data_IF_324385845107
#
_entry.id   IF_324385845107
#
_cell.length_a   1.000
_cell.length_b   1.000
_cell.length_c   1.000
_cell.angle_alpha   90.00
_cell.angle_beta   90.00
_cell.angle_gamma   90.00
#
_symmetry.space_group_name_H-M   'P 1'
#
loop_
_entity.id
_entity.type
_entity.pdbx_description
1 polymer ?
#
# COMPACT_ATOMS: atom_id res chain seq x y z
N UNK A 1 23.97 -54.18 2.22
CA UNK A 1 23.04 -54.96 3.02
C UNK A 1 21.60 -55.25 2.08
N UNK A 2 21.21 -56.37 1.76
CA UNK A 2 19.86 -56.66 1.02
C UNK A 2 19.05 -56.41 2.09
N UNK A 3 17.95 -55.60 2.23
CA UNK A 3 16.72 -55.79 3.03
C UNK A 3 15.35 -56.72 2.43
N UNK A 4 15.37 -57.51 2.61
CA UNK A 4 14.14 -58.35 2.21
C UNK A 4 12.97 -57.92 2.89
N UNK A 5 11.75 -57.69 2.31
CA UNK A 5 10.57 -57.29 2.08
C UNK A 5 9.42 -58.94 2.15
N UNK A 6 8.82 -59.61 3.41
CA UNK A 6 7.81 -60.23 3.06
C UNK A 6 6.53 -59.84 3.23
N UNK A 7 5.37 -60.55 2.58
CA UNK A 7 4.01 -59.53 2.95
C UNK A 7 3.25 -61.10 3.19
N UNK A 8 2.92 -60.78 4.66
CA UNK A 8 1.55 -61.70 5.60
C UNK A 8 0.33 -61.09 5.09
N UNK A 9 -0.55 -61.27 4.53
CA UNK A 9 -1.83 -60.52 4.39
C UNK A 9 -1.52 -59.44 3.93
N UNK A 10 -1.09 -58.99 2.82
CA UNK A 10 -0.92 -57.75 2.20
C UNK A 10 -0.36 -56.50 2.82
N UNK A 11 0.40 -57.06 3.88
CA UNK A 11 1.19 -55.98 4.93
C UNK A 11 3.01 -56.73 5.14
N UNK A 12 3.81 -55.30 5.12
CA UNK A 12 4.73 -55.81 4.94
C UNK A 12 5.64 -56.17 6.39
N UNK A 13 6.32 -57.37 6.58
CA UNK A 13 7.24 -57.82 7.18
C UNK A 13 8.73 -57.30 7.29
N UNK A 14 9.70 -57.03 7.76
CA UNK A 14 10.61 -56.55 7.29
C UNK A 14 11.28 -57.92 8.30
N UNK A 15 12.49 -58.81 7.33
CA UNK A 15 13.79 -59.32 7.54
C UNK A 15 15.35 -59.02 7.62
N UNK A 16 16.06 -59.35 8.25
CA UNK A 16 17.21 -59.05 8.38
C UNK A 16 17.45 -60.06 7.55
N UNK A 17 18.52 -60.04 6.75
CA UNK A 17 19.30 -60.98 5.88
C UNK A 17 20.12 -61.77 6.56
N UNK A 18 21.05 -62.16 7.55
CA UNK A 18 22.28 -62.99 7.82
C UNK A 18 21.40 -64.22 8.86
N UNK A 19 20.57 -64.32 9.15
CA UNK A 19 19.61 -64.89 9.88
C UNK A 19 17.78 -65.53 9.99
N UNK A 20 17.40 -64.79 9.07
CA UNK A 20 16.00 -64.58 9.19
C UNK A 20 15.37 -64.17 10.32
N UNK A 21 16.27 -63.04 11.46
CA UNK A 21 15.45 -62.52 11.96
C UNK A 21 14.45 -61.27 12.08
N UNK A 22 13.06 -61.63 12.54
CA UNK A 22 12.48 -60.15 12.41
C UNK A 22 12.78 -59.04 13.16
N UNK A 23 12.72 -58.01 12.16
CA UNK A 23 12.91 -56.76 13.04
C UNK A 23 11.57 -55.39 14.11
N UNK A 24 11.86 -55.45 14.98
CA UNK A 24 11.10 -54.86 15.44
C UNK A 24 10.82 -53.10 15.76
N UNK A 25 9.71 -52.77 15.94
CA UNK A 25 9.97 -50.96 16.41
C UNK A 25 10.23 -50.08 15.37
N UNK A 26 10.77 -48.78 15.60
CA UNK A 26 11.10 -47.69 14.14
C UNK A 26 11.52 -47.60 13.42
N UNK A 27 11.27 -47.86 12.06
CA UNK A 27 12.58 -48.47 10.95
C UNK A 27 12.24 -47.20 10.35
N UNK A 28 13.41 -46.53 9.53
CA UNK A 28 13.59 -45.44 8.03
C UNK A 28 13.48 -46.27 7.09
N UNK A 29 12.83 -46.03 6.25
CA UNK A 29 13.17 -47.23 4.78
C UNK A 29 12.65 -45.51 3.90
N UNK A 30 14.35 -45.36 2.89
CA UNK A 30 13.77 -44.52 1.72
C UNK A 30 13.17 -43.37 2.59
N UNK A 31 13.52 -42.85 3.81
CA UNK A 31 12.87 -41.23 4.24
C UNK A 31 11.85 -41.24 4.92
N UNK A 32 11.37 -42.26 4.81
CA UNK A 32 9.93 -42.55 5.06
C UNK A 32 10.08 -43.69 6.75
N UNK A 33 9.26 -43.07 7.81
CA UNK A 33 9.02 -43.94 9.02
C UNK A 33 8.10 -45.03 9.16
N UNK A 34 8.19 -46.47 9.48
CA UNK A 34 7.18 -47.25 9.65
C UNK A 34 7.63 -47.93 10.87
N UNK A 35 6.37 -48.47 11.94
CA UNK A 35 6.06 -48.47 13.29
C UNK A 35 6.51 -50.61 12.92
N UNK A 36 7.26 -51.50 13.27
CA UNK A 36 6.83 -52.91 13.01
C UNK A 36 6.59 -53.60 14.46
N UNK A 37 5.13 -53.61 14.70
CA UNK A 37 4.39 -54.31 15.86
C UNK A 37 4.93 -55.35 15.98
N UNK A 38 5.76 -55.26 17.66
CA UNK A 38 6.19 -56.63 18.43
C UNK A 38 5.11 -57.01 19.05
N UNK A 39 4.32 -56.30 19.27
CA UNK A 39 2.94 -56.64 20.01
C UNK A 39 1.48 -57.13 19.17
N UNK A 40 2.14 -57.24 17.78
CA UNK A 40 1.12 -57.55 17.19
C UNK A 40 0.48 -59.52 16.89
N UNK A 41 -0.64 -59.70 18.07
CA UNK A 41 -0.92 -61.14 18.55
C UNK A 41 -0.74 -62.21 17.15
N UNK A 42 -0.71 -61.64 16.19
CA UNK A 42 -1.03 -63.12 15.09
C UNK A 42 0.33 -63.10 14.44
N UNK A 43 0.48 -62.02 14.21
CA UNK A 43 2.07 -61.76 13.36
C UNK A 43 3.33 -60.32 14.34
N UNK A 44 3.79 -61.07 15.21
CA UNK A 44 4.63 -60.14 15.75
C UNK A 44 5.82 -59.85 14.42
N UNK A 45 6.10 -58.40 14.41
CA UNK A 45 7.22 -57.44 13.65
C UNK A 45 5.86 -56.86 12.08
N UNK A 46 4.67 -57.11 12.05
CA UNK A 46 4.01 -56.53 11.14
C UNK A 46 3.80 -55.16 11.09
N UNK A 47 4.28 -54.77 10.03
CA UNK A 47 3.94 -53.28 9.62
C UNK A 47 2.58 -52.36 9.94
N UNK A 48 2.55 -52.06 11.09
CA UNK A 48 1.21 -51.12 11.62
C UNK A 48 0.96 -50.41 9.72
N UNK A 49 -0.40 -50.66 9.53
CA UNK A 49 -1.15 -50.05 8.87
C UNK A 49 -2.74 -48.99 9.11
N UNK A 50 -2.32 -48.93 10.71
CA UNK A 50 -3.91 -48.76 11.43
C UNK A 50 -3.64 -46.93 11.75
N UNK A 51 -4.61 -46.25 10.85
CA UNK A 51 -4.79 -45.04 11.13
C UNK A 51 -4.40 -44.20 12.06
N UNK A 52 -4.38 -44.77 13.28
CA UNK A 52 -4.12 -43.97 14.38
C UNK A 52 -3.55 -45.51 15.70
N UNK A 53 -2.46 -45.03 16.20
CA UNK A 53 -1.74 -46.26 17.35
C UNK A 53 -1.03 -45.65 18.41
N UNK A 54 -1.93 -46.16 19.33
CA UNK A 54 -0.24 -45.57 20.80
C UNK A 54 0.67 -46.65 20.81
N UNK A 55 1.88 -45.80 20.86
CA UNK A 55 3.26 -46.59 20.87
C UNK A 55 3.92 -45.61 21.71
N UNK A 56 4.31 -45.95 23.12
CA UNK A 56 5.15 -45.78 24.36
C UNK A 56 4.20 -44.66 24.55
N UNK A 57 2.71 -44.42 25.21
CA UNK A 57 2.43 -43.69 25.53
C UNK A 57 2.03 -42.37 24.33
N UNK A 58 2.65 -42.92 23.74
CA UNK A 58 2.49 -41.54 22.66
C UNK A 58 1.32 -41.77 21.10
N UNK A 59 0.56 -40.74 20.65
CA UNK A 59 -0.34 -41.09 19.46
C UNK A 59 0.64 -41.04 18.44
N UNK A 60 0.50 -41.98 17.22
CA UNK A 60 0.82 -41.99 16.28
C UNK A 60 0.25 -42.21 14.69
N UNK A 61 -0.02 -41.57 13.77
CA UNK A 61 -0.80 -41.50 12.61
C UNK A 61 -0.31 -42.31 11.10
N UNK A 62 -1.28 -43.35 10.14
CA UNK A 62 -0.17 -43.74 9.32
C UNK A 62 -1.22 -43.75 8.10
N UNK A 63 -0.24 -43.93 7.06
CA UNK A 63 -1.31 -43.86 5.61
C UNK A 63 -0.97 -45.12 5.34
N UNK A 64 -2.05 -45.62 4.55
CA UNK A 64 -2.66 -47.02 4.13
C UNK A 64 -1.58 -47.98 3.93
N UNK A 65 -0.59 -47.20 3.26
CA UNK A 65 0.84 -48.05 3.00
C UNK A 65 1.58 -48.04 4.04
N UNK A 66 1.10 -47.51 5.49
CA UNK A 66 2.20 -48.01 7.03
C UNK A 66 3.29 -46.68 7.10
N UNK A 67 3.35 -45.88 6.18
CA UNK A 67 4.07 -44.52 6.35
C UNK A 67 3.34 -43.77 7.25
N UNK A 68 4.63 -43.44 8.60
CA UNK A 68 4.29 -42.59 10.06
C UNK A 68 3.55 -41.48 9.06
N UNK A 69 2.53 -40.78 9.39
CA UNK A 69 2.18 -39.37 8.92
C UNK A 69 2.74 -38.32 9.88
N UNK A 70 3.82 -37.29 8.50
CA UNK A 70 4.11 -35.80 8.96
C UNK A 70 3.40 -34.85 8.51
N UNK A 71 3.45 -33.60 8.81
CA UNK A 71 2.65 -32.15 8.04
C UNK A 71 1.61 -32.54 8.78
N UNK A 72 0.78 -31.56 7.57
CA UNK A 72 -0.76 -31.55 7.57
C UNK A 72 -1.19 -32.98 7.50
N UNK A 73 -2.31 -33.06 8.68
CA UNK A 73 -3.28 -34.05 8.83
C UNK A 73 -4.76 -33.77 8.75
N UNK A 74 -5.55 -34.44 7.77
CA UNK A 74 -7.18 -33.88 8.18
C UNK A 74 -7.94 -35.40 8.74
N UNK A 75 -9.06 -34.57 9.76
CA UNK A 75 -9.70 -35.33 10.03
C UNK A 75 -10.98 -34.94 9.79
N UNK A 76 -11.94 -35.16 10.46
CA UNK A 76 -13.38 -34.72 10.44
C UNK A 76 -14.07 -33.90 11.03
N UNK A 77 -13.06 -33.45 12.18
CA UNK A 77 -13.16 -32.46 13.21
C UNK A 77 -11.86 -31.20 12.47
N UNK A 78 -11.61 -31.23 11.64
CA UNK A 78 -10.66 -30.84 11.09
C UNK A 78 -9.18 -30.56 10.71
N UNK A 79 -8.21 -29.84 11.22
CA UNK A 79 -6.94 -29.89 10.70
C UNK A 79 -5.77 -29.95 11.41
N UNK A 80 -5.00 -31.01 11.64
CA UNK A 80 -3.98 -31.03 12.60
C UNK A 80 -2.24 -30.57 12.07
N UNK A 81 -1.66 -30.92 12.78
CA UNK A 81 -0.29 -30.95 12.65
C UNK A 81 0.83 -32.05 13.05
N UNK A 82 1.16 -33.08 12.17
CA UNK A 82 2.13 -34.06 12.77
C UNK A 82 4.07 -32.88 12.68
N UNK A 83 4.55 -33.47 13.47
CA UNK A 83 5.95 -32.95 13.87
C UNK A 83 6.80 -33.86 13.05
N UNK A 84 8.06 -33.41 12.88
CA UNK A 84 8.88 -34.91 12.01
C UNK A 84 8.97 -35.68 13.13
N UNK A 85 9.03 -35.79 14.34
CA UNK A 85 8.90 -37.42 14.84
C UNK A 85 7.81 -37.98 14.66
N UNK A 86 6.23 -37.32 14.66
CA UNK A 86 5.00 -38.08 14.08
C UNK A 86 4.43 -37.69 14.92
N UNK A 87 5.11 -36.79 16.00
CA UNK A 87 3.89 -36.58 17.63
C UNK A 87 3.09 -35.15 16.82
N UNK A 88 1.67 -35.02 17.39
CA UNK A 88 1.02 -33.92 17.23
C UNK A 88 1.42 -32.53 17.96
N UNK A 89 1.44 -31.60 16.83
CA UNK A 89 2.14 -29.92 17.49
C UNK A 89 1.33 -29.28 17.94
N UNK A 90 0.99 -29.23 18.89
CA UNK A 90 0.44 -27.55 19.47
C UNK A 90 1.39 -26.20 19.38
N UNK A 91 0.62 -25.03 20.00
CA UNK A 91 0.95 -24.16 19.78
C UNK A 91 1.54 -23.55 18.32
N UNK A 92 2.26 -22.22 17.80
CA UNK A 92 2.34 -21.73 16.78
C UNK A 92 3.41 -23.04 15.77
N UNK A 93 3.32 -22.76 14.97
CA UNK A 93 3.78 -23.40 14.08
C UNK A 93 4.02 -22.66 12.40
N UNK A 94 5.15 -22.51 11.77
CA UNK A 94 5.27 -22.02 10.41
C UNK A 94 6.05 -23.19 9.84
N UNK A 95 4.85 -22.87 8.57
CA UNK A 95 4.81 -23.60 7.53
C UNK A 95 5.10 -23.33 6.22
N UNK A 96 5.26 -23.55 5.10
CA UNK A 96 5.73 -22.90 4.08
C UNK A 96 5.58 -21.13 3.89
N UNK A 97 6.32 -20.73 4.77
CA UNK A 97 6.12 -19.09 5.16
C UNK A 97 4.97 -18.54 5.98
N UNK A 98 4.17 -19.22 6.21
CA UNK A 98 3.06 -18.67 7.12
C UNK A 98 2.72 -19.85 8.10
N UNK A 99 2.55 -18.60 8.76
CA UNK A 99 2.19 -18.63 10.59
C UNK A 99 1.07 -19.83 10.89
N UNK A 100 0.63 -20.65 11.35
CA UNK A 100 -0.23 -21.39 11.95
C UNK A 100 -0.46 -21.66 13.76
N UNK A 101 -1.56 -21.84 14.15
CA UNK A 101 -1.93 -21.80 15.46
C UNK A 101 -2.38 -23.26 16.23
N UNK A 102 -2.02 -24.39 16.23
CA UNK A 102 -2.40 -25.49 16.86
C UNK A 102 -2.62 -25.48 17.91
N UNK A 103 -4.59 -25.32 18.44
CA UNK A 103 -4.80 -24.98 19.93
C UNK A 103 -4.63 -26.17 20.82
N UNK A 104 -3.55 -26.34 21.57
CA UNK A 104 -3.44 -26.78 22.51
C UNK A 104 -4.06 -27.20 23.63
N UNK A 105 -5.29 -25.99 24.20
CA UNK A 105 -5.78 -25.74 25.21
C UNK A 105 -7.42 -26.35 24.39
N UNK A 106 -7.48 -26.36 23.33
CA UNK A 106 -8.96 -27.19 22.89
C UNK A 106 -9.05 -28.24 23.79
N UNK A 107 -10.42 -28.53 24.92
CA UNK A 107 -10.63 -29.21 25.74
C UNK A 107 -10.83 -30.72 24.64
N UNK A 108 -11.77 -30.47 23.46
CA UNK A 108 -12.23 -32.07 22.86
C UNK A 108 -11.16 -32.31 22.19
N UNK A 109 -10.67 -30.97 21.16
CA UNK A 109 -9.73 -31.44 19.91
C UNK A 109 -8.46 -30.93 20.09
N UNK A 110 -7.15 -31.13 21.42
CA UNK A 110 -6.37 -30.40 21.51
C UNK A 110 -5.14 -31.20 20.21
N UNK A 111 -4.84 -29.82 19.96
CA UNK A 111 -3.39 -29.54 18.79
C UNK A 111 -4.80 -29.24 17.44
N UNK A 112 -6.15 -29.01 17.36
CA UNK A 112 -6.80 -28.85 16.58
C UNK A 112 -6.83 -27.35 15.62
N UNK A 113 -5.99 -27.05 14.49
CA UNK A 113 -6.00 -25.91 13.76
C UNK A 113 -6.78 -24.79 14.65
N UNK A 114 -6.39 -23.84 14.44
CA UNK A 114 -7.51 -22.15 14.55
C UNK A 114 -7.76 -21.88 13.13
N UNK A 115 -9.22 -21.73 12.72
CA UNK A 115 -9.69 -21.44 11.40
C UNK A 115 -10.66 -20.14 11.60
N UNK A 116 -10.73 -19.32 10.38
CA UNK A 116 -11.58 -18.42 10.34
C UNK A 116 -12.40 -17.71 11.37
N UNK A 117 -11.20 -17.59 12.31
CA UNK A 117 -11.76 -16.83 13.73
C UNK A 117 -10.61 -15.72 14.14
N UNK A 118 -10.84 -15.13 15.18
CA UNK A 118 -9.92 -14.33 16.19
C UNK A 118 -9.77 -15.72 17.41
N UNK A 119 -8.45 -15.33 18.10
CA UNK A 119 -8.33 -15.97 19.30
C UNK A 119 -7.24 -15.26 19.63
N UNK A 120 -7.67 -15.17 20.92
CA UNK A 120 -6.73 -14.82 22.25
C UNK A 120 -5.62 -16.03 22.49
N UNK A 121 -4.29 -15.23 22.41
CA UNK A 121 -3.29 -15.98 23.09
C UNK A 121 -1.87 -15.50 23.75
N UNK A 122 -2.24 -15.73 24.74
CA UNK A 122 -1.58 -15.56 26.12
C UNK A 122 -1.92 -13.80 25.70
N UNK A 123 -3.12 -13.21 26.27
CA UNK A 123 -3.84 -12.18 26.34
C UNK A 123 -3.70 -11.54 25.02
N UNK A 124 -3.00 -11.91 24.00
CA UNK A 124 -3.03 -10.99 22.68
C UNK A 124 -4.25 -11.52 21.48
N UNK A 125 -4.62 -11.03 20.76
CA UNK A 125 -5.59 -11.56 19.99
C UNK A 125 -5.05 -11.40 18.29
N UNK A 126 -5.20 -12.43 17.95
CA UNK A 126 -4.47 -12.92 16.58
C UNK A 126 -5.74 -13.34 15.69
N UNK A 127 -5.77 -12.97 14.31
CA UNK A 127 -7.04 -12.94 13.35
C UNK A 127 -6.15 -14.47 12.26
N UNK A 128 -7.38 -15.33 11.84
CA UNK A 128 -7.00 -16.36 11.36
C UNK A 128 -7.93 -16.47 9.79
N UNK A 129 -7.60 -16.92 9.07
CA UNK A 129 -8.21 -16.79 7.63
C UNK A 129 -9.05 -17.87 7.80
N UNK A 130 -9.07 -18.53 6.89
CA UNK A 130 -10.18 -19.87 6.49
C UNK A 130 -8.96 -21.10 6.40
N UNK A 131 -8.12 -20.81 5.86
CA UNK A 131 -6.93 -21.82 5.67
C UNK A 131 -6.31 -21.71 6.97
N UNK A 132 -6.45 -21.02 7.75
CA UNK A 132 -5.63 -21.13 9.39
C UNK A 132 -4.43 -20.43 9.58
N UNK A 133 -4.19 -19.73 7.95
CA UNK A 133 -2.91 -18.81 8.16
C UNK A 133 -3.02 -17.68 9.10
N UNK A 134 -2.64 -17.27 9.84
CA UNK A 134 -2.27 -16.12 10.71
C UNK A 134 -2.32 -14.58 9.53
N UNK A 135 -3.33 -13.66 9.78
CA UNK A 135 -3.37 -12.35 8.54
C UNK A 135 -1.99 -12.00 9.31
N UNK A 136 -1.19 -11.35 7.74
CA UNK A 136 -0.32 -10.97 7.79
C UNK A 136 -0.39 -10.25 6.47
N UNK A 137 0.16 -8.69 6.34
CA UNK A 137 -0.18 -7.68 5.59
C UNK A 137 -1.61 -6.83 5.14
N UNK A 138 -2.11 -6.83 4.46
CA UNK A 138 -3.71 -6.62 3.65
C UNK A 138 -3.96 -7.47 3.84
N UNK A 139 -5.76 -6.99 4.00
CA UNK A 139 -6.48 -7.83 4.47
C UNK A 139 -7.95 -7.28 3.92
N UNK A 140 -8.84 -7.33 3.66
CA UNK A 140 -10.28 -7.08 3.21
C UNK A 140 -11.38 -8.05 3.49
N UNK A 141 -12.26 -6.79 4.42
CA UNK A 141 -13.34 -7.18 5.28
C UNK A 141 -14.22 -6.64 5.47
N UNK A 142 -15.82 -7.07 4.79
CA UNK A 142 -17.21 -6.19 5.00
C UNK A 142 -16.70 -4.72 4.40
N UNK A 143 -16.54 -4.87 2.94
CA UNK A 143 -16.00 -3.64 2.24
C UNK A 143 -14.79 -2.36 2.72
N UNK A 144 -14.08 -3.18 3.62
CA UNK A 144 -13.15 -2.37 4.12
C UNK A 144 -11.70 -3.11 4.39
N UNK A 145 -10.34 -1.97 3.88
CA UNK A 145 -9.31 -2.96 4.37
C UNK A 145 -9.00 -2.67 5.47
N UNK A 146 -7.66 -3.45 5.91
CA UNK A 146 -7.08 -3.66 7.25
C UNK A 146 -5.27 -4.04 6.76
N UNK A 147 -4.42 -3.79 7.56
CA UNK A 147 -3.55 -4.36 7.10
C UNK A 147 -2.72 -4.72 8.87
N UNK A 148 -2.12 -5.98 8.77
CA UNK A 148 -1.87 -6.78 9.74
C UNK A 148 -0.19 -6.91 9.51
N UNK A 149 0.84 -6.58 10.27
CA UNK A 149 2.04 -6.65 10.56
C UNK A 149 2.62 -7.99 10.87
N UNK A 150 4.15 -8.57 10.97
CA UNK A 150 4.80 -8.98 10.27
C UNK A 150 4.21 -10.19 11.97
N UNK A 151 4.32 -9.72 12.52
CA UNK A 151 3.32 -10.20 14.16
C UNK A 151 2.17 -11.20 14.00
N UNK A 152 1.48 -10.70 13.42
CA UNK A 152 -0.35 -10.85 12.86
C UNK A 152 -1.35 -9.95 14.17
N UNK A 153 -0.67 -8.83 14.38
CA UNK A 153 -1.47 -7.82 15.00
C UNK A 153 -2.19 -6.54 13.91
N UNK A 154 -2.79 -6.30 14.06
CA UNK A 154 -3.23 -5.31 13.45
C UNK A 154 -2.42 -3.43 13.45
N UNK A 155 -2.42 -3.34 12.36
CA UNK A 155 -1.63 -2.16 12.06
C UNK A 155 -2.77 -0.86 12.49
N UNK A 156 -1.97 0.32 13.14
CA UNK A 156 -2.71 1.24 13.61
C UNK A 156 -2.26 2.51 13.64
N UNK A 157 -2.68 3.92 13.08
CA UNK A 157 -2.14 5.17 12.19
C UNK A 157 -1.57 4.78 11.10
N UNK A 158 0.16 5.80 10.93
CA UNK A 158 0.11 5.59 9.49
C UNK A 158 1.19 4.72 9.39
N UNK A 159 1.03 3.81 8.19
CA UNK A 159 1.91 2.55 7.65
C UNK A 159 2.33 3.19 6.27
N UNK A 160 3.94 2.66 6.12
CA UNK A 160 4.27 2.60 4.94
C UNK A 160 4.22 1.25 4.58
N UNK A 161 4.07 0.98 3.19
CA UNK A 161 3.43 0.00 2.23
C UNK A 161 4.12 0.00 1.00
N UNK A 162 5.18 -0.61 0.83
CA UNK A 162 5.15 -0.71 -1.20
C UNK A 162 5.57 0.68 -1.79
N UNK A 163 6.31 1.82 -0.93
CA UNK A 163 6.82 3.24 -1.61
C UNK A 163 5.26 4.31 -0.79
N UNK A 164 4.63 3.65 -0.87
CA UNK A 164 3.50 4.65 -0.32
C UNK A 164 2.33 4.97 1.24
N UNK A 165 2.30 5.61 1.54
CA UNK A 165 1.75 5.83 2.97
C UNK A 165 0.08 5.48 2.56
N UNK A 166 -0.16 5.02 4.17
CA UNK A 166 -1.74 4.38 4.21
C UNK A 166 -1.48 5.01 5.59
N UNK A 167 -3.16 5.67 6.33
CA UNK A 167 -3.74 5.87 7.36
C UNK A 167 -4.79 4.61 7.82
N UNK A 168 -4.01 3.72 9.09
CA UNK A 168 -5.31 3.02 9.49
C UNK A 168 -5.85 3.39 10.79
N UNK A 169 -7.37 3.93 10.66
CA UNK A 169 -7.82 4.81 11.54
C UNK A 169 -8.13 4.33 13.02
N UNK A 170 -7.38 4.68 13.77
CA UNK A 170 -7.79 3.83 14.99
C UNK A 170 -9.67 4.44 15.75
N UNK A 171 -9.71 5.72 15.42
CA UNK A 171 -10.98 6.02 16.19
C UNK A 171 -12.39 4.98 15.12
N UNK A 172 -11.60 4.49 13.70
CA UNK A 172 -12.43 3.84 13.16
C UNK A 172 -12.27 2.37 13.10
N UNK A 173 -11.67 1.56 13.95
CA UNK A 173 -11.67 0.20 14.21
C UNK A 173 -10.14 -0.18 13.52
N UNK A 174 -9.29 0.84 13.36
CA UNK A 174 -8.34 0.53 12.06
C UNK A 174 -8.27 0.14 10.53
N UNK A 175 -9.72 0.50 9.98
CA UNK A 175 -10.05 0.77 8.69
C UNK A 175 -8.65 1.60 8.20
N UNK A 176 -8.64 0.96 6.63
CA UNK A 176 -7.69 2.13 5.88
C UNK A 176 -8.74 2.94 5.40
N UNK A 177 -8.46 3.92 5.52
CA UNK A 177 -9.16 5.58 4.88
C UNK A 177 -8.39 5.75 3.27
N UNK A 178 -9.55 5.45 2.82
CA UNK A 178 -9.55 5.89 1.59
C UNK A 178 -10.59 6.90 0.52
N UNK A 179 -10.53 7.47 -0.54
CA UNK A 179 -11.25 8.15 -1.43
C UNK A 179 -11.28 9.96 -0.90
N UNK A 180 -10.60 10.51 -0.74
CA UNK A 180 -11.09 11.72 0.15
C UNK A 180 -9.91 12.56 1.22
N UNK A 181 -10.77 13.71 1.78
CA UNK A 181 -9.31 14.18 2.61
C UNK A 181 -10.17 13.70 4.14
N UNK A 182 -9.06 13.77 4.67
CA UNK A 182 -9.27 13.09 6.09
C UNK A 182 -7.88 13.93 7.34
N UNK A 183 -8.04 15.31 8.14
CA UNK A 183 -8.08 15.21 9.23
C UNK A 183 -7.04 14.07 9.84
N UNK A 184 -5.77 14.25 10.54
CA UNK A 184 -4.92 13.40 10.86
C UNK A 184 -3.90 14.28 12.19
N UNK A 185 -4.32 14.69 13.41
CA UNK A 185 -4.07 15.43 13.96
C UNK A 185 -3.72 16.93 13.45
N UNK A 186 -4.97 17.52 13.70
CA UNK A 186 -4.97 18.53 13.20
C UNK A 186 -4.73 18.80 11.86
N UNK A 187 -3.61 18.24 11.22
CA UNK A 187 -3.29 17.91 9.46
C UNK A 187 -4.44 17.61 8.82
N UNK A 188 -4.56 18.34 7.56
CA UNK A 188 -5.27 17.56 6.35
C UNK A 188 -4.65 17.24 5.70
N UNK A 189 -4.97 16.00 5.32
CA UNK A 189 -4.38 14.65 4.17
C UNK A 189 -5.07 14.41 3.03
N UNK A 190 -4.71 13.78 1.88
CA UNK A 190 -5.80 13.08 1.34
C UNK A 190 -5.31 12.26 0.78
N UNK A 191 -6.23 11.12 0.17
CA UNK A 191 -6.18 9.53 0.22
C UNK A 191 -6.86 9.24 -0.99
N UNK A 192 -5.73 8.70 -1.89
CA UNK A 192 -6.30 8.03 -3.28
C UNK A 192 -7.85 6.82 -2.92
N UNK A 193 -8.79 6.65 -3.97
CA UNK A 193 -9.19 5.44 -3.78
C UNK A 193 -8.74 4.23 -3.68
N UNK A 194 -7.31 4.35 -3.78
CA UNK A 194 -6.38 2.84 -3.34
C UNK A 194 -6.14 2.79 -2.02
N UNK A 195 -6.31 3.92 -1.03
CA UNK A 195 -5.58 4.26 0.24
C UNK A 195 -4.39 5.18 0.16
N UNK A 196 -3.72 5.05 -0.96
CA UNK A 196 -2.63 5.52 -0.93
C UNK A 196 -2.51 7.08 -0.73
N UNK A 197 -1.87 7.80 0.10
CA UNK A 197 -1.43 9.07 0.67
C UNK A 197 -0.96 10.09 -0.23
N UNK A 198 -1.88 10.85 -1.11
CA UNK A 198 -1.25 11.66 -1.83
C UNK A 198 -0.39 12.83 -1.34
N UNK A 199 0.52 13.46 -2.50
CA UNK A 199 2.12 14.26 -2.24
C UNK A 199 1.97 15.48 -3.22
N UNK A 200 3.00 16.36 -2.75
CA UNK A 200 2.89 17.31 -4.22
C UNK A 200 1.16 18.19 -4.19
N UNK A 201 1.60 18.22 -5.90
CA UNK A 201 0.41 18.87 -6.23
C UNK A 201 -1.39 18.15 -6.54
N UNK A 202 -1.90 18.03 -6.05
CA UNK A 202 -2.82 17.54 -5.90
C UNK A 202 -4.07 17.96 -6.64
N UNK A 203 -4.63 17.65 -8.16
CA UNK A 203 -5.88 17.77 -8.43
C UNK A 203 -7.19 17.85 -7.94
N UNK A 204 -8.18 18.53 -7.52
CA UNK A 204 -9.40 17.99 -7.14
C UNK A 204 -10.84 18.58 -8.14
N UNK A 205 -11.23 18.52 -8.95
CA UNK A 205 -11.83 18.86 -10.03
C UNK A 205 -11.03 20.04 -10.74
N UNK A 206 -11.68 21.37 -10.69
CA UNK A 206 -11.23 22.21 -11.25
C UNK A 206 -10.10 22.77 -10.41
N UNK A 207 -9.61 22.86 -9.24
CA UNK A 207 -8.87 23.35 -8.07
C UNK A 207 -7.50 22.38 -8.04
N UNK A 208 -6.47 23.33 -7.61
CA UNK A 208 -5.51 22.51 -7.50
C UNK A 208 -4.84 23.03 -5.58
N UNK A 209 -4.59 21.79 -5.01
CA UNK A 209 -4.30 21.89 -3.75
C UNK A 209 -2.61 21.45 -3.47
N UNK A 210 -1.60 21.74 -2.64
CA UNK A 210 -0.36 21.10 -2.18
C UNK A 210 -0.38 20.79 -1.57
N UNK A 211 0.06 19.41 -1.40
CA UNK A 211 0.93 18.90 -0.42
C UNK A 211 1.98 18.55 -0.26
N UNK A 212 2.76 18.94 1.48
CA UNK A 212 3.98 19.09 1.26
C UNK A 212 4.49 17.22 0.91
N UNK A 213 5.86 17.20 0.85
CA UNK A 213 6.46 15.97 0.79
C UNK A 213 6.09 14.80 2.06
N UNK A 214 6.23 15.31 3.30
CA UNK A 214 5.04 14.66 4.63
C UNK A 214 3.33 14.61 4.00
N UNK A 215 3.00 14.87 2.65
CA UNK A 215 1.19 14.69 2.50
C UNK A 215 0.32 15.40 2.73
N UNK A 216 0.95 16.42 4.31
CA UNK A 216 0.47 17.53 4.70
C UNK A 216 -0.27 19.02 4.06
N UNK A 217 -1.71 18.68 3.79
CA UNK A 217 -1.68 20.03 2.54
C UNK A 217 -0.93 21.59 3.60
N UNK A 218 -0.55 22.23 2.50
CA UNK A 218 0.14 23.66 2.75
C UNK A 218 -0.67 24.66 2.62
N UNK A 219 -0.70 26.21 3.03
CA UNK A 219 -1.43 26.86 3.08
C UNK A 219 0.06 27.71 3.24
N UNK A 220 -0.66 29.60 2.27
CA UNK A 220 0.28 30.66 2.05
C UNK A 220 0.71 30.19 1.10
N UNK A 221 1.97 30.75 0.62
CA UNK A 221 3.76 31.20 0.22
C UNK A 221 4.55 29.66 0.21
N UNK A 222 4.33 28.81 -0.87
CA UNK A 222 5.06 27.60 -1.43
C UNK A 222 5.78 28.17 -2.48
N UNK A 223 7.02 27.77 -2.32
CA UNK A 223 8.02 27.73 -3.41
C UNK A 223 8.34 25.93 -4.59
N UNK A 224 7.49 25.75 -4.94
CA UNK A 224 8.04 24.72 -5.72
C UNK A 224 8.99 24.66 -6.92
N UNK A 225 9.43 23.95 -7.40
CA UNK A 225 10.63 23.97 -8.30
C UNK A 225 10.99 25.23 -9.08
N UNK A 226 11.36 26.04 -8.02
CA UNK A 226 11.93 27.76 -8.54
C UNK A 226 10.90 28.47 -9.03
N UNK A 227 9.48 27.91 -8.52
CA UNK A 227 7.96 29.12 -8.55
C UNK A 227 7.45 29.31 -7.11
N UNK A 228 6.86 30.13 -7.31
CA UNK A 228 5.98 30.70 -6.04
C UNK A 228 4.81 30.53 -6.54
N UNK A 229 4.13 30.45 -5.37
CA UNK A 229 2.72 29.81 -5.42
C UNK A 229 1.81 30.12 -3.55
N UNK A 230 0.35 30.60 -4.36
CA UNK A 230 -0.22 30.61 -3.11
C UNK A 230 -1.55 29.74 -2.60
N UNK A 231 -1.23 29.06 -1.72
CA UNK A 231 -2.36 28.33 -0.97
C UNK A 231 -3.41 29.30 -0.13
N UNK A 232 -4.77 29.39 0.01
CA UNK A 232 -5.65 30.33 0.67
C UNK A 232 -5.68 29.36 1.93
N UNK A 233 -5.23 29.90 3.27
CA UNK A 233 -5.57 29.76 4.13
C UNK A 233 -6.87 29.71 4.54
N UNK A 234 -7.38 29.33 5.75
CA UNK A 234 -8.65 28.95 6.66
C UNK A 234 -9.03 31.02 6.84
N UNK A 235 -10.47 31.55 6.07
CA UNK A 235 -10.68 32.40 6.44
C UNK A 235 -9.54 33.90 6.06
N UNK A 236 -8.60 33.41 4.94
CA UNK A 236 -7.86 33.89 3.92
C UNK A 236 -8.68 35.64 3.75
N UNK A 237 -7.87 36.62 4.30
CA UNK A 237 -8.09 38.15 4.00
C UNK A 237 -8.04 38.41 2.40
N UNK A 238 -7.61 37.36 1.82
CA UNK A 238 -8.15 37.85 0.05
C UNK A 238 -9.33 36.80 -0.77
N UNK A 239 -9.54 36.47 0.46
CA UNK A 239 -11.22 35.31 0.19
C UNK A 239 -10.98 34.43 -1.22
N UNK A 240 -10.74 33.22 -0.50
CA UNK A 240 -10.67 32.02 -1.36
C UNK A 240 -10.92 30.59 -0.43
N UNK A 241 -10.79 29.87 -1.11
CA UNK A 241 -11.38 28.46 -0.04
C UNK A 241 -10.25 27.70 0.14
N UNK A 242 -9.82 27.56 1.56
CA UNK A 242 -9.03 27.19 2.15
C UNK A 242 -8.00 25.81 1.25
N UNK A 243 -6.73 25.72 1.60
CA UNK A 243 -5.88 25.06 0.52
C UNK A 243 -6.21 25.18 -1.09
N UNK A 244 -6.81 25.62 -1.65
CA UNK A 244 -6.89 26.15 -3.46
C UNK A 244 -5.90 26.78 -3.02
N UNK A 245 -5.40 26.66 -4.73
CA UNK A 245 -4.20 27.22 -5.42
C UNK A 245 -4.77 28.58 -5.76
N UNK A 246 -4.40 29.70 -5.33
CA UNK A 246 -4.77 31.12 -6.54
C UNK A 246 -3.98 31.42 -7.79
N UNK A 247 -5.03 31.98 -8.58
CA UNK A 247 -4.71 31.97 -9.63
C UNK A 247 -5.80 33.33 -10.55
N UNK A 248 -4.34 33.59 -11.37
CA UNK A 248 -5.20 35.21 -11.98
C UNK A 248 -5.61 35.96 -11.28
N UNK A 249 -4.60 36.48 -10.11
CA UNK A 249 -4.93 37.77 -9.31
C UNK A 249 -4.11 37.94 -8.43
N UNK A 250 -3.68 39.17 -8.08
CA UNK A 250 -3.09 39.76 -7.08
C UNK A 250 -3.17 39.07 -5.62
N UNK A 251 -1.80 38.89 -4.98
CA UNK A 251 -1.40 38.52 -3.53
C UNK A 251 -0.46 38.99 -3.00
N UNK A 252 -0.43 39.98 -1.96
CA UNK A 252 0.89 40.69 -1.78
C UNK A 252 1.09 41.52 -2.41
N UNK A 253 0.55 41.85 -3.45
CA UNK A 253 1.17 43.06 -4.41
C UNK A 253 1.63 41.85 -5.48
N UNK A 254 2.13 40.68 -5.42
CA UNK A 254 2.57 39.84 -6.39
C UNK A 254 1.67 39.26 -7.40
N UNK A 255 1.19 39.28 -8.92
CA UNK A 255 0.26 38.48 -9.98
C UNK A 255 0.71 37.09 -9.94
N UNK A 256 -0.48 35.81 -9.59
CA UNK A 256 -0.07 35.09 -10.00
C UNK A 256 -1.00 34.69 -11.09
N UNK A 257 -0.08 34.09 -11.92
CA UNK A 257 -0.87 33.39 -13.37
C UNK A 257 -1.68 32.67 -13.65
N UNK A 258 -2.82 31.97 -14.94
CA UNK A 258 -3.70 31.12 -14.69
C UNK A 258 -2.79 29.59 -14.21
N UNK A 259 -1.62 29.51 -14.39
CA UNK A 259 -1.24 27.85 -13.94
C UNK A 259 -1.19 28.31 -12.03
N UNK A 260 -1.16 29.42 -11.93
CA UNK A 260 -0.80 29.67 -10.48
C UNK A 260 0.22 30.36 -9.86
N UNK A 261 1.22 29.93 -10.71
CA UNK A 261 2.77 30.25 -10.36
C UNK A 261 2.95 32.44 -10.36
N UNK A 262 3.73 32.38 -9.45
CA UNK A 262 3.93 33.72 -9.06
C UNK A 262 4.61 34.46 -10.96
N UNK A 263 4.12 35.39 -11.25
CA UNK A 263 5.10 36.26 -12.22
C UNK A 263 6.33 37.18 -11.86
N UNK A 264 7.23 36.88 -12.40
CA UNK A 264 8.32 38.62 -12.09
C UNK A 264 7.34 39.85 -12.61
N UNK A 265 7.79 40.90 -11.48
CA UNK A 265 7.22 41.75 -11.14
C UNK A 265 6.95 42.64 -12.52
N UNK A 266 7.31 42.87 -13.43
CA UNK A 266 6.96 43.77 -14.88
C UNK A 266 6.41 42.79 -15.70
N UNK A 267 6.08 41.44 -15.58
CA UNK A 267 5.21 40.76 -16.36
C UNK A 267 3.76 40.76 -15.29
N UNK A 268 4.10 40.99 -14.16
CA UNK A 268 2.78 41.48 -12.88
C UNK A 268 1.96 43.06 -12.99
N UNK A 269 2.80 43.52 -13.43
CA UNK A 269 2.14 45.11 -13.75
C UNK A 269 2.24 45.25 -15.27
N UNK A 270 2.28 44.63 -15.93
CA UNK A 270 1.83 44.70 -17.35
C UNK A 270 0.67 44.33 -17.48
N UNK A 271 0.60 42.49 -17.18
CA UNK A 271 -0.97 41.86 -16.63
C UNK A 271 -2.08 42.65 -15.68
N UNK A 272 -2.00 43.63 -14.94
CA UNK A 272 -2.67 44.32 -14.26
C UNK A 272 -2.86 45.75 -15.22
N UNK A 273 -1.92 46.06 -15.57
CA UNK A 273 -2.36 47.48 -16.79
C UNK A 273 -3.22 46.87 -18.23
N UNK A 274 -3.15 45.98 -18.33
CA UNK A 274 -3.93 45.15 -19.69
C UNK A 274 -5.29 44.87 -19.43
N UNK A 275 -5.43 44.66 -18.18
CA UNK A 275 -7.28 44.74 -17.68
C UNK A 275 -7.90 45.82 -17.79
N UNK A 276 -7.47 47.03 -18.27
CA UNK A 276 -8.17 48.27 -18.06
C UNK A 276 -8.22 48.25 -19.69
N UNK A 277 -7.46 47.60 -20.65
CA UNK A 277 -7.88 48.27 -21.86
C UNK A 277 -8.79 46.95 -23.11
N UNK A 278 -9.18 48.10 -24.20
CA UNK A 278 -10.37 47.22 -24.91
C UNK A 278 -9.11 47.04 -25.98
N UNK A 279 -9.62 46.02 -26.70
CA UNK A 279 -9.09 45.94 -28.32
C UNK A 279 -10.30 45.40 -28.88
N UNK A 280 -9.96 45.40 -30.57
CA UNK A 280 -11.06 45.11 -31.18
C UNK A 280 -10.99 43.94 -31.99
N UNK A 281 -9.58 43.30 -31.24
CA UNK A 281 -9.57 41.95 -31.74
C UNK A 281 -9.26 41.33 -30.34
N UNK A 282 -9.34 39.43 -30.03
CA UNK A 282 -9.06 38.85 -28.99
C UNK A 282 -7.37 39.33 -28.72
N UNK A 283 -6.77 40.68 -29.04
CA UNK A 283 -5.53 40.37 -28.93
C UNK A 283 -5.13 41.75 -28.36
N UNK A 284 -3.89 41.92 -27.54
CA UNK A 284 -3.95 42.90 -26.72
C UNK A 284 -2.23 43.31 -26.54
N UNK A 285 -0.91 44.43 -27.48
CA UNK A 285 0.41 43.83 -27.22
C UNK A 285 0.65 45.30 -26.45
N UNK A 286 1.32 45.17 -24.98
CA UNK A 286 1.59 45.92 -24.22
C UNK A 286 2.96 46.01 -24.55
N UNK A 287 3.99 47.31 -24.47
CA UNK A 287 5.39 47.69 -24.28
C UNK A 287 5.73 48.44 -23.17
N UNK A 288 6.36 48.36 -22.04
CA UNK A 288 7.16 48.49 -20.81
C UNK A 288 8.28 49.42 -21.55
N UNK A 289 8.15 50.74 -21.93
CA UNK A 289 9.64 51.58 -22.44
C UNK A 289 10.93 51.50 -21.46
N UNK A 290 10.23 51.51 -19.62
CA UNK A 290 11.14 51.71 -18.80
C UNK A 290 11.89 51.05 -18.69
N UNK A 291 11.83 49.18 -18.98
CA UNK A 291 11.99 47.73 -18.70
C UNK A 291 12.38 47.17 -19.97
N UNK A 292 11.82 47.88 -20.97
CA UNK A 292 12.30 47.16 -22.61
C UNK A 292 11.73 45.83 -22.17
N UNK A 293 10.36 45.63 -21.95
CA UNK A 293 9.35 44.30 -21.87
C UNK A 293 8.13 44.78 -22.95
N UNK A 294 8.13 43.56 -23.66
CA UNK A 294 6.74 43.73 -24.36
C UNK A 294 6.08 42.44 -23.56
N UNK A 295 4.55 42.57 -23.56
CA UNK A 295 4.11 41.62 -23.75
C UNK A 295 2.86 41.23 -24.70
N UNK A 296 2.32 40.15 -25.24
CA UNK A 296 1.19 39.82 -25.83
C UNK A 296 -0.01 39.26 -24.76
N UNK A 297 -1.64 39.27 -25.14
CA UNK A 297 -2.23 38.85 -24.22
C UNK A 297 -2.90 38.58 -24.92
N UNK A 298 -4.00 37.48 -24.66
CA UNK A 298 -5.13 36.86 -25.25
C UNK A 298 -6.77 37.10 -24.23
N UNK A 299 -7.42 37.72 -25.16
CA UNK A 299 -8.50 37.85 -24.16
C UNK A 299 -9.80 38.99 -24.29
N UNK A 300 -10.05 39.83 -23.72
CA UNK A 300 -10.71 40.79 -23.77
C UNK A 300 -10.43 41.89 -22.56
N UNK A 301 -11.15 42.91 -22.65
CA UNK A 301 -11.46 43.61 -21.39
C UNK A 301 -11.82 42.99 -19.71
N UNK A 302 -10.60 43.12 -19.08
CA UNK A 302 -11.21 42.91 -17.49
C UNK A 302 -10.58 41.04 -17.68
N UNK A 303 -10.17 40.64 -18.84
CA UNK A 303 -9.94 38.97 -18.89
C UNK A 303 -8.81 38.78 -19.91
N UNK A 304 -7.81 39.84 -19.53
CA UNK A 304 -6.55 39.60 -20.50
C UNK A 304 -5.65 38.64 -19.57
N UNK A 305 -5.14 37.33 -20.72
CA UNK A 305 -3.85 36.39 -20.15
C UNK A 305 -3.25 36.47 -21.44
N UNK A 306 -1.77 36.28 -20.33
CA UNK A 306 -0.38 36.99 -20.54
C UNK A 306 -0.28 35.73 -21.93
N UNK A 307 0.28 35.63 -23.30
CA UNK A 307 0.25 34.70 -23.98
C UNK A 307 2.22 34.79 -24.27
N UNK A 308 2.55 35.87 -24.02
CA UNK A 308 4.29 35.74 -24.66
C UNK A 308 4.52 37.31 -23.90
N UNK A 309 5.92 36.71 -23.35
CA UNK A 309 6.76 38.29 -22.41
C UNK A 309 8.19 37.94 -23.00
N UNK A 310 8.51 38.81 -23.49
CA UNK A 310 10.25 38.77 -23.59
C UNK A 310 10.39 40.58 -23.67
N UNK A 311 12.12 40.03 -23.60
CA UNK A 311 12.60 41.84 -23.49
C UNK A 311 12.88 42.36 -24.96
N UNK A 312 12.52 43.35 -25.26
CA UNK A 312 12.68 44.02 -26.18
C UNK A 312 13.85 45.05 -26.52
N UNK A 313 14.13 45.31 -27.32
CA UNK A 313 15.03 46.59 -27.71
C UNK A 313 14.92 48.07 -27.31
N UNK A 314 15.37 49.13 -26.82
CA UNK A 314 15.12 50.03 -27.01
C UNK A 314 15.13 50.75 -27.71
N UNK A 315 14.32 51.92 -28.31
CA UNK A 315 14.24 53.02 -29.27
C UNK A 315 15.91 53.90 -28.94
N UNK A 316 16.40 54.09 -30.35
CA UNK A 316 17.93 55.22 -30.18
C UNK A 316 17.09 56.63 -29.81
N UNK A 317 18.24 56.93 -28.87
CA UNK A 317 18.13 58.02 -28.16
C UNK A 317 17.74 59.26 -29.88
N UNK A 318 17.95 59.30 -30.72
CA UNK A 318 17.88 59.89 -31.78
C UNK A 318 16.53 59.48 -32.52
N UNK A 319 16.50 58.35 -32.48
CA UNK A 319 14.77 57.32 -32.67
C UNK A 319 14.22 56.91 -31.56
N UNK A 320 13.64 57.50 -30.68
CA UNK A 320 13.24 57.02 -29.21
C UNK A 320 11.83 56.23 -29.96
N UNK A 321 11.38 55.03 -29.06
CA UNK A 321 10.22 54.54 -29.20
C UNK A 321 9.19 55.41 -28.96
N UNK A 322 8.15 55.52 -29.56
CA UNK A 322 7.17 56.55 -29.71
C UNK A 322 6.19 56.08 -28.28
N UNK A 323 5.38 56.56 -27.38
CA UNK A 323 4.02 56.44 -27.09
C UNK A 323 3.38 57.04 -27.04
N UNK A 324 2.03 55.78 -27.06
CA UNK A 324 0.86 55.84 -27.04
C UNK A 324 0.04 54.78 -27.15
N UNK A 325 -1.08 54.76 -28.19
CA UNK A 325 -2.09 53.41 -28.33
C UNK A 325 -2.23 53.67 -29.61
N UNK A 326 -1.87 52.12 -30.21
CA UNK A 326 -1.96 52.31 -31.97
C UNK A 326 -2.34 50.93 -32.08
N UNK A 327 -2.83 51.14 -33.46
CA UNK A 327 -3.78 50.04 -33.76
C UNK A 327 -2.40 49.07 -34.65
N UNK A 328 -2.21 47.68 -34.15
CA UNK A 328 -1.07 47.09 -35.87
C UNK A 328 -2.58 46.90 -36.85
N UNK A 329 -1.44 47.21 -37.97
CA UNK A 329 -2.44 47.53 -39.08
C UNK A 329 -2.02 46.23 -40.06
N UNK A 330 -1.01 45.85 -40.03
CA UNK A 330 -0.16 44.55 -41.10
C UNK A 330 0.30 43.39 -40.16
N UNK A 331 0.39 42.09 -40.66
CA UNK A 331 1.19 41.17 -39.72
C UNK A 331 2.61 40.64 -40.51
N UNK A 332 3.69 40.86 -40.77
CA UNK A 332 4.90 40.56 -41.70
C UNK A 332 5.54 39.31 -41.09
N UNK A 333 5.26 38.46 -41.57
CA UNK A 333 6.30 37.29 -41.71
C UNK A 333 7.94 37.70 -42.19
N UNK A 334 8.72 37.88 -41.25
CA UNK A 334 10.32 38.11 -41.88
C UNK A 334 10.67 36.17 -41.64
N UNK A 335 11.05 35.88 -42.34
CA UNK A 335 12.05 34.44 -41.81
C UNK A 335 13.05 34.63 -41.92
#
# INVERSE_FOLDING_TARGET
MTKWLATVSGRLVLMQCRYGAKVYGWKNINSQWYYLDVNNEEHPGLMTADPEKEIDGATYYFYPDGAMVRGWLQRPEGWYYQDPSGLRATGWRRVAGAWYYLDGANETYPGLLVTDCAKTINGTTYYFNKAGAMREGWYAENGSWYYYNESGLPASGWKYVNGSWYYLDPQNGNRMVAGGWKVVNGSWYYFYGSGAMAKNWLAAGSDWYYLGEDGAMKTGWQSVKGSWYYMYYQNDSHGGIWGIMAKNRYIDGYYLGANGAMLPTDMSMMTAKAQAYTSNTNYLILVNRATCRVAIFNGRLGAWNINKFWQCAPGAAATPTVSGTFTVQYKRLLF
#
